data_IF_801780031491
#
_entry.id   IF_801780031491
#
_cell.length_a   1.000
_cell.length_b   1.000
_cell.length_c   1.000
_cell.angle_alpha   90.00
_cell.angle_beta   90.00
_cell.angle_gamma   90.00
#
_symmetry.space_group_name_H-M   'P 1'
#
loop_
_entity.id
_entity.type
_entity.pdbx_description
1 polymer ?
#
# COMPACT_ATOMS: atom_id res chain seq x y z
N UNK A 1 32.26 -8.11 -37.79
CA UNK A 1 31.55 -7.26 -36.88
C UNK A 1 31.92 -6.38 -36.24
N UNK A 2 31.28 -5.19 -36.88
CA UNK A 2 31.94 -3.56 -36.91
C UNK A 2 31.80 -3.37 -35.63
N UNK A 3 32.88 -2.42 -34.99
CA UNK A 3 32.47 -1.38 -33.62
C UNK A 3 31.25 -0.45 -34.01
N UNK A 4 30.75 -0.28 -35.10
CA UNK A 4 29.69 0.41 -35.35
C UNK A 4 28.40 -0.35 -35.43
N UNK A 5 28.37 -1.43 -35.83
CA UNK A 5 27.32 -2.66 -35.31
C UNK A 5 26.90 -2.67 -33.93
N UNK A 6 27.43 -2.63 -32.87
CA UNK A 6 28.00 -2.54 -31.90
C UNK A 6 26.74 -1.62 -31.25
N UNK A 7 27.26 -0.62 -31.40
CA UNK A 7 26.76 0.63 -30.57
C UNK A 7 25.26 1.14 -31.53
N UNK A 8 24.95 0.77 -32.70
CA UNK A 8 23.68 0.96 -33.39
C UNK A 8 22.86 -0.32 -33.04
N UNK A 9 23.48 -1.92 -32.56
CA UNK A 9 22.36 -2.77 -31.80
C UNK A 9 22.20 -2.10 -30.26
N UNK A 10 22.98 -1.67 -29.77
CA UNK A 10 22.80 -1.07 -28.08
C UNK A 10 21.84 -0.14 -28.62
N UNK A 11 21.78 1.14 -29.06
CA UNK A 11 21.27 1.73 -29.13
C UNK A 11 19.74 1.83 -29.40
N UNK A 12 19.39 0.50 -30.69
CA UNK A 12 18.08 -0.13 -30.87
C UNK A 12 17.55 -1.37 -29.94
N UNK A 13 18.58 -1.73 -29.07
CA UNK A 13 17.84 -2.38 -27.56
C UNK A 13 17.29 -1.50 -26.75
N UNK A 14 17.99 -0.11 -26.89
CA UNK A 14 17.84 0.86 -25.54
C UNK A 14 16.52 1.48 -26.64
N UNK A 15 16.54 1.79 -27.55
CA UNK A 15 14.87 1.94 -27.94
C UNK A 15 14.10 1.19 -27.73
N UNK A 16 14.28 0.13 -27.90
CA UNK A 16 13.59 -1.05 -27.52
C UNK A 16 13.11 -1.34 -25.86
N UNK A 17 13.82 -1.31 -25.55
CA UNK A 17 13.50 -1.10 -23.90
C UNK A 17 12.71 0.03 -23.18
N UNK A 18 12.84 1.33 -23.48
CA UNK A 18 12.06 2.60 -23.49
C UNK A 18 10.39 2.22 -24.29
N UNK A 19 10.28 1.64 -25.16
CA UNK A 19 9.15 1.48 -25.99
C UNK A 19 8.27 0.28 -25.11
N UNK A 20 9.41 -0.09 -24.54
CA UNK A 20 8.70 -1.38 -23.93
C UNK A 20 8.50 -2.84 -25.07
N UNK A 21 9.13 -2.38 -26.64
CA UNK A 21 9.13 -3.76 -26.95
C UNK A 21 10.00 -4.84 -26.76
N UNK A 22 11.30 -4.69 -26.54
CA UNK A 22 12.22 -5.71 -26.00
C UNK A 22 12.16 -5.92 -24.31
N UNK A 23 12.49 -7.11 -24.49
CA UNK A 23 12.28 -8.19 -23.09
C UNK A 23 13.03 -8.55 -22.71
N UNK A 24 14.37 -8.02 -22.67
CA UNK A 24 15.87 -8.81 -22.36
C UNK A 24 15.79 -9.96 -20.98
N UNK A 25 16.25 -11.50 -21.34
CA UNK A 25 16.45 -12.41 -20.40
C UNK A 25 17.70 -12.91 -20.36
N UNK A 26 18.15 -13.02 -19.22
CA UNK A 26 19.63 -13.43 -19.02
C UNK A 26 19.66 -14.69 -18.31
N UNK A 27 20.30 -15.47 -18.55
CA UNK A 27 21.23 -17.05 -17.76
C UNK A 27 21.78 -16.55 -16.92
N UNK A 28 21.57 -16.48 -15.52
CA UNK A 28 22.71 -16.09 -14.52
C UNK A 28 22.53 -17.15 -13.71
N UNK A 29 23.79 -17.19 -12.44
CA UNK A 29 23.65 -18.14 -11.48
C UNK A 29 24.99 -16.98 -10.03
N UNK A 30 24.05 -16.23 -9.47
CA UNK A 30 24.19 -15.47 -8.40
C UNK A 30 25.38 -16.47 -7.70
N UNK A 31 24.69 -17.26 -6.82
CA UNK A 31 25.94 -18.54 -6.07
C UNK A 31 27.17 -18.90 -6.60
N UNK A 32 27.11 -18.94 -8.09
CA UNK A 32 28.54 -19.17 -8.82
C UNK A 32 29.05 -17.79 -9.57
N UNK A 33 28.58 -16.94 -9.57
CA UNK A 33 29.09 -15.45 -9.81
C UNK A 33 29.31 -16.05 -12.12
N UNK A 34 28.34 -16.88 -12.01
CA UNK A 34 28.41 -16.71 -13.50
C UNK A 34 27.16 -16.22 -13.99
N UNK A 35 27.35 -15.55 -15.11
CA UNK A 35 26.57 -14.38 -16.24
C UNK A 35 26.62 -13.59 -15.10
N UNK A 36 26.69 -13.35 -13.90
CA UNK A 36 26.24 -11.78 -13.02
C UNK A 36 27.15 -10.73 -13.70
N UNK A 37 28.48 -11.12 -14.17
CA UNK A 37 29.57 -9.69 -14.99
C UNK A 37 28.56 -9.16 -16.52
N UNK A 38 28.48 -9.96 -16.99
CA UNK A 38 27.50 -9.76 -18.03
C UNK A 38 25.90 -8.69 -18.19
N UNK A 39 25.33 -9.62 -16.82
CA UNK A 39 24.08 -8.53 -16.72
C UNK A 39 24.66 -7.27 -16.08
N UNK A 40 25.53 -6.75 -15.28
CA UNK A 40 25.87 -5.42 -14.74
C UNK A 40 26.19 -4.69 -16.00
N UNK A 41 27.21 -5.50 -16.91
CA UNK A 41 27.27 -4.42 -17.82
C UNK A 41 26.34 -4.52 -18.78
N UNK A 42 25.71 -5.24 -18.87
CA UNK A 42 24.10 -4.88 -19.97
C UNK A 42 23.79 -3.70 -19.40
N UNK A 43 23.48 -3.48 -17.90
CA UNK A 43 22.65 -2.24 -16.99
C UNK A 43 23.23 -1.26 -17.09
N UNK A 44 24.77 -1.13 -17.08
CA UNK A 44 25.32 0.19 -17.28
C UNK A 44 25.67 0.72 -18.55
N UNK A 45 25.27 -0.35 -19.04
CA UNK A 45 26.08 0.48 -21.11
C UNK A 45 24.78 0.56 -21.90
N UNK A 46 23.78 -0.36 -21.66
CA UNK A 46 22.54 -0.17 -22.96
C UNK A 46 20.94 0.04 -21.91
N UNK A 47 20.85 0.04 -20.30
CA UNK A 47 19.64 0.33 -20.00
C UNK A 47 19.41 2.00 -19.74
N UNK A 48 18.32 2.58 -20.61
CA UNK A 48 17.93 3.77 -20.65
C UNK A 48 18.58 4.70 -19.56
N UNK A 49 18.94 5.86 -19.19
CA UNK A 49 18.73 6.58 -17.91
C UNK A 49 17.30 7.25 -17.64
N UNK A 50 17.09 7.61 -16.67
CA UNK A 50 15.57 8.34 -16.67
C UNK A 50 15.18 9.56 -17.22
N UNK A 51 16.39 10.31 -17.69
CA UNK A 51 15.96 11.19 -18.73
C UNK A 51 15.56 10.81 -20.20
N UNK A 52 15.81 9.79 -20.73
CA UNK A 52 15.16 9.17 -21.77
C UNK A 52 14.25 8.17 -21.38
N UNK A 53 13.53 7.81 -20.51
CA UNK A 53 12.09 7.68 -20.31
C UNK A 53 10.71 8.12 -20.40
N UNK A 54 10.04 7.51 -21.02
CA UNK A 54 8.51 8.69 -21.13
C UNK A 54 8.21 9.25 -20.03
N UNK A 55 7.74 10.75 -20.29
CA UNK A 55 7.26 11.50 -19.35
C UNK A 55 6.37 11.24 -17.85
N UNK A 56 6.41 11.30 -17.10
CA UNK A 56 5.42 10.84 -16.24
C UNK A 56 4.93 11.60 -16.07
N UNK A 57 3.05 11.54 -16.21
CA UNK A 57 1.65 12.65 -15.98
C UNK A 57 1.47 12.80 -14.88
N UNK A 58 0.97 14.04 -14.22
CA UNK A 58 0.35 14.00 -13.04
C UNK A 58 -0.55 14.08 -13.12
N UNK A 59 -1.80 14.14 -12.00
CA UNK A 59 -3.21 13.67 -11.95
C UNK A 59 -4.03 15.07 -12.94
N UNK A 60 -3.57 16.30 -13.29
CA UNK A 60 -3.91 16.95 -14.37
C UNK A 60 -3.97 16.64 -15.56
N UNK A 61 -2.75 15.56 -16.18
CA UNK A 61 -2.28 15.53 -17.41
C UNK A 61 -1.21 16.39 -17.57
N UNK A 62 -0.40 17.43 -16.79
CA UNK A 62 0.60 17.62 -17.20
C UNK A 62 2.12 16.76 -17.35
N UNK A 63 2.95 16.69 -18.40
CA UNK A 63 4.19 16.38 -18.23
C UNK A 63 5.14 16.76 -17.70
N UNK A 64 5.55 16.11 -16.26
CA UNK A 64 6.81 16.14 -15.62
C UNK A 64 7.96 15.40 -16.38
N UNK A 65 8.44 16.17 -16.33
CA UNK A 65 10.86 15.55 -16.71
C UNK A 65 10.96 15.74 -15.60
N UNK A 66 11.79 14.82 -15.08
CA UNK A 66 12.97 14.48 -13.86
C UNK A 66 13.74 15.48 -14.36
N UNK A 67 14.02 16.43 -13.87
CA UNK A 67 15.00 17.32 -13.53
C UNK A 67 15.09 18.31 -12.65
N UNK A 68 17.14 17.76 -12.16
CA UNK A 68 18.01 17.98 -10.93
C UNK A 68 17.41 19.81 -10.17
N UNK A 69 17.19 20.31 -11.13
CA UNK A 69 17.16 21.64 -11.04
C UNK A 69 15.30 22.74 -11.33
N UNK A 70 14.89 21.24 -11.34
CA UNK A 70 13.65 21.26 -11.11
C UNK A 70 12.42 21.61 -9.56
N UNK A 71 11.47 22.51 -9.81
CA UNK A 71 11.05 22.00 -7.93
C UNK A 71 11.24 20.49 -7.59
N UNK A 72 10.89 20.70 -6.60
CA UNK A 72 11.17 19.80 -5.64
C UNK A 72 10.07 18.94 -5.41
N UNK A 73 9.75 17.40 -5.65
CA UNK A 73 8.86 16.86 -5.85
C UNK A 73 8.86 15.33 -5.61
N UNK A 74 8.13 14.54 -4.71
CA UNK A 74 8.73 12.80 -4.42
C UNK A 74 7.50 12.13 -4.27
N UNK A 75 7.41 10.96 -4.73
CA UNK A 75 6.41 10.08 -4.45
C UNK A 75 6.87 9.06 -3.59
N UNK A 76 5.78 8.85 -2.76
CA UNK A 76 5.89 7.01 -1.76
C UNK A 76 5.32 6.46 -2.15
N UNK A 77 6.14 5.31 -3.04
CA UNK A 77 5.40 4.01 -3.38
C UNK A 77 5.64 3.10 -2.56
N UNK A 78 6.20 2.88 -1.64
CA UNK A 78 5.93 1.82 -0.57
C UNK A 78 6.15 2.04 1.48
N UNK A 79 5.64 1.72 2.27
CA UNK A 79 6.45 1.52 3.22
C UNK A 79 6.48 -0.04 3.71
N UNK A 80 7.42 -0.05 4.46
CA UNK A 80 7.91 -0.93 5.28
C UNK A 80 8.00 -0.73 6.45
N UNK A 81 7.40 -2.23 7.37
CA UNK A 81 7.76 -2.40 8.45
C UNK A 81 8.89 -2.97 9.05
N UNK A 82 9.74 -2.39 9.70
CA UNK A 82 11.00 -3.14 9.83
C UNK A 82 11.06 -2.73 11.97
N UNK A 83 11.51 -4.24 12.23
CA UNK A 83 11.77 -4.65 13.44
C UNK A 83 13.18 -3.07 14.09
N UNK A 84 12.88 -2.63 14.91
CA UNK A 84 13.53 -1.82 15.93
C UNK A 84 13.74 -0.17 14.93
N UNK A 85 13.14 -0.32 13.99
CA UNK A 85 13.00 1.06 13.25
C UNK A 85 11.60 1.71 12.84
N UNK A 86 10.75 0.74 12.82
CA UNK A 86 9.32 0.74 12.67
C UNK A 86 9.54 1.21 11.17
N UNK A 87 8.50 2.32 11.05
CA UNK A 87 8.02 2.73 9.63
C UNK A 87 9.06 2.91 8.64
N UNK A 88 9.41 2.75 7.68
CA UNK A 88 10.42 3.18 6.53
C UNK A 88 9.16 3.53 5.19
N UNK A 89 9.37 4.95 5.29
CA UNK A 89 9.06 4.85 3.46
C UNK A 89 9.96 5.34 2.58
N UNK A 90 9.47 4.50 1.87
CA UNK A 90 10.14 4.43 0.13
C UNK A 90 9.61 5.58 -0.64
N UNK A 91 10.49 6.27 -1.15
CA UNK A 91 10.25 7.21 -2.32
C UNK A 91 11.33 7.52 -3.28
N UNK A 92 10.88 8.02 -4.31
CA UNK A 92 11.14 8.39 -5.95
C UNK A 92 10.92 9.66 -6.02
N UNK A 93 12.41 10.33 -6.25
CA UNK A 93 12.61 11.78 -6.61
C UNK A 93 11.77 12.10 -8.05
N UNK A 94 10.75 12.77 -8.34
CA UNK A 94 10.33 12.88 -9.23
C UNK A 94 10.82 14.31 -10.01
N UNK A 95 11.17 15.18 -8.98
CA UNK A 95 11.51 16.28 -9.99
C UNK A 95 12.57 17.28 -8.84
N UNK A 96 13.40 17.80 -9.05
CA UNK A 96 14.34 18.29 -8.05
C UNK A 96 15.61 17.88 -7.72
N UNK A 97 15.64 17.97 -6.30
CA UNK A 97 16.65 17.61 -5.41
C UNK A 97 16.15 17.57 -3.88
N UNK A 98 16.16 17.03 -3.31
CA UNK A 98 15.91 16.25 -2.20
C UNK A 98 17.02 16.27 -1.02
N UNK A 99 17.23 16.63 -0.10
CA UNK A 99 18.14 16.91 1.33
C UNK A 99 17.30 16.70 2.71
N UNK A 100 17.89 15.99 3.47
CA UNK A 100 17.71 15.62 4.44
C UNK A 100 17.60 16.89 5.77
N UNK A 101 16.38 17.51 6.11
CA UNK A 101 15.87 17.96 6.86
C UNK A 101 14.92 18.87 6.02
N UNK A 102 14.43 18.85 5.00
CA UNK A 102 13.78 19.52 3.59
C UNK A 102 12.49 19.65 4.27
N UNK A 103 11.82 20.77 4.18
CA UNK A 103 10.19 21.24 4.76
C UNK A 103 9.00 20.77 2.86
N UNK A 104 8.43 20.02 2.83
CA UNK A 104 7.42 19.25 2.22
C UNK A 104 6.30 19.62 2.26
N UNK A 105 5.34 19.91 1.50
CA UNK A 105 4.03 19.82 1.50
C UNK A 105 3.29 18.58 0.97
N UNK A 106 2.41 17.72 1.82
CA UNK A 106 1.92 16.77 0.99
C UNK A 106 0.60 17.08 0.46
N UNK A 107 0.51 17.02 -0.92
CA UNK A 107 -0.47 17.28 -2.19
C UNK A 107 -1.50 16.69 -1.80
N UNK A 108 -1.67 15.51 -1.04
CA UNK A 108 -3.55 14.64 -0.82
C UNK A 108 -3.74 15.02 0.75
N UNK A 109 -3.19 15.53 1.35
CA UNK A 109 -3.37 15.61 2.83
C UNK A 109 -3.05 17.35 3.53
N UNK A 110 -2.54 17.91 2.53
CA UNK A 110 -2.22 19.53 3.00
C UNK A 110 -1.50 19.60 4.32
N UNK A 111 -1.13 18.36 4.97
CA UNK A 111 0.14 18.76 6.04
C UNK A 111 1.18 18.65 5.31
N UNK A 112 2.57 19.94 6.46
CA UNK A 112 3.49 19.78 6.23
C UNK A 112 4.18 18.78 6.65
N UNK A 113 5.75 17.95 5.83
CA UNK A 113 6.52 16.94 6.58
C UNK A 113 7.49 17.73 6.28
N UNK A 114 7.95 17.06 7.13
CA UNK A 114 9.94 17.46 7.30
C UNK A 114 10.37 16.39 7.15
N UNK A 115 11.39 16.11 5.83
CA UNK A 115 12.12 14.85 5.80
C UNK A 115 13.28 14.89 6.68
N UNK A 116 13.12 13.91 7.24
CA UNK A 116 14.05 13.44 8.41
C UNK A 116 15.62 12.90 7.34
N UNK A 117 16.74 12.13 8.17
CA UNK A 117 17.74 11.49 7.34
C UNK A 117 17.20 10.38 6.18
N UNK A 118 17.55 10.78 4.72
CA UNK A 118 17.55 10.17 3.85
C UNK A 118 18.89 9.02 3.42
N UNK A 119 18.59 7.81 3.32
CA UNK A 119 18.73 6.75 2.86
C UNK A 119 19.15 6.27 1.32
N UNK A 120 19.93 5.81 0.87
CA UNK A 120 20.33 5.03 -0.21
C UNK A 120 19.95 3.58 0.02
N UNK A 121 19.30 2.59 -0.40
CA UNK A 121 18.57 1.46 -0.24
C UNK A 121 19.56 0.63 -0.57
N UNK A 122 20.31 -0.69 -0.69
CA UNK A 122 20.97 -1.87 -1.08
C UNK A 122 20.68 -3.21 -0.10
N UNK A 123 19.49 -3.50 -0.92
CA UNK A 123 18.86 -4.75 0.44
C UNK A 123 18.98 -3.95 1.39
N UNK A 124 19.03 -5.18 2.59
CA UNK A 124 18.86 -4.81 3.82
C UNK A 124 19.94 -3.32 4.17
N UNK A 125 20.65 -2.82 3.42
CA UNK A 125 22.02 -2.36 4.13
C UNK A 125 21.12 -0.67 3.44
N UNK A 126 21.25 0.37 4.52
CA UNK A 126 20.46 1.30 4.08
C UNK A 126 22.18 2.44 4.75
N UNK A 127 22.45 3.24 3.23
CA UNK A 127 23.70 4.29 3.44
C UNK A 127 22.76 5.42 3.25
N UNK A 128 23.33 6.58 4.69
CA UNK A 128 23.02 7.71 4.48
C UNK A 128 23.67 9.04 3.63
N UNK A 129 22.75 9.70 2.94
CA UNK A 129 23.29 10.50 2.28
C UNK A 129 22.75 11.76 2.14
N UNK A 130 23.35 12.69 1.70
CA UNK A 130 22.63 13.94 2.32
C UNK A 130 21.93 14.51 0.98
N UNK A 131 21.73 14.15 -0.53
CA UNK A 131 21.14 14.65 -1.48
C UNK A 131 20.84 13.23 -1.93
N UNK A 132 19.29 13.25 -2.76
CA UNK A 132 18.90 12.23 -3.79
C UNK A 132 18.74 13.51 -4.66
N UNK A 133 18.15 13.19 -5.86
CA UNK A 133 18.14 13.79 -7.10
C UNK A 133 17.07 13.39 -8.33
N UNK A 134 16.25 14.25 -8.83
CA UNK A 134 15.49 13.47 -9.92
C UNK A 134 15.52 12.19 -9.98
N UNK A 135 14.90 10.92 -9.98
CA UNK A 135 14.79 9.46 -10.87
C UNK A 135 15.69 8.73 -9.41
N UNK A 136 16.23 9.53 -9.09
CA UNK A 136 16.71 8.79 -7.47
C UNK A 136 15.13 7.62 -7.07
N UNK A 137 15.68 6.67 -6.05
CA UNK A 137 15.12 6.27 -5.15
C UNK A 137 15.56 6.16 -3.68
N UNK A 138 14.99 6.43 -2.88
CA UNK A 138 15.03 6.23 -2.00
C UNK A 138 14.45 6.26 -0.22
N UNK A 139 14.92 5.75 0.89
CA UNK A 139 14.09 5.80 1.75
C UNK A 139 14.13 6.74 3.52
N UNK A 140 13.25 6.87 4.07
CA UNK A 140 13.23 7.87 5.16
C UNK A 140 12.16 7.09 5.99
N UNK A 141 12.65 7.64 7.38
CA UNK A 141 11.97 7.02 8.86
C UNK A 141 11.19 8.05 9.56
N UNK A 142 10.31 7.79 10.08
CA UNK A 142 9.49 8.58 11.22
C UNK A 142 8.88 9.51 10.38
N UNK A 143 8.39 9.39 9.64
CA UNK A 143 7.09 10.44 8.92
C UNK A 143 5.73 10.48 9.36
N UNK A 144 5.19 11.53 9.59
CA UNK A 144 3.92 11.94 10.58
C UNK A 144 2.47 11.43 9.82
N UNK A 145 2.67 12.01 8.60
CA UNK A 145 1.01 11.74 7.60
C UNK A 145 1.43 11.45 6.71
N UNK A 146 2.14 10.43 6.13
CA UNK A 146 2.87 10.38 4.83
C UNK A 146 2.49 8.81 4.61
N UNK A 147 1.86 8.78 3.64
CA UNK A 147 1.36 7.17 3.26
C UNK A 147 1.65 6.69 1.85
N UNK A 148 2.09 5.58 1.82
CA UNK A 148 1.86 5.30 0.28
C UNK A 148 1.12 5.24 -0.69
N UNK A 149 1.07 5.92 -1.86
CA UNK A 149 0.78 6.57 -2.92
C UNK A 149 0.83 8.29 -2.76
N UNK A 150 1.19 8.88 -1.27
CA UNK A 150 1.22 10.19 -1.24
C UNK A 150 2.41 10.79 -2.18
N UNK A 151 1.96 11.85 -2.66
CA UNK A 151 2.94 13.09 -3.04
C UNK A 151 3.62 14.32 -2.47
N UNK A 152 4.53 14.47 -2.25
CA UNK A 152 5.19 15.49 -0.98
C UNK A 152 5.72 16.54 -2.02
N UNK A 153 5.67 18.06 -2.19
CA UNK A 153 6.16 18.70 -3.21
C UNK A 153 6.72 19.94 -2.12
N UNK A 154 7.80 20.57 -2.75
CA UNK A 154 8.49 21.83 -2.31
C UNK A 154 8.14 22.98 -2.28
N UNK A 155 8.76 23.84 -2.67
CA UNK A 155 8.18 25.47 -3.08
C UNK A 155 7.98 25.22 -4.56
N UNK A 156 6.81 25.72 -5.16
CA UNK A 156 6.69 26.17 -6.57
C UNK A 156 6.00 24.69 -7.35
N UNK A 157 6.15 23.77 -6.67
CA UNK A 157 5.28 22.66 -7.27
C UNK A 157 4.03 22.07 -6.62
N UNK A 158 2.74 22.52 -7.14
CA UNK A 158 1.57 21.43 -6.90
C UNK A 158 1.53 20.34 -7.32
N UNK A 159 2.06 19.59 -8.02
CA UNK A 159 1.83 18.12 -8.06
C UNK A 159 1.12 17.01 -7.80
N UNK A 160 0.43 16.42 -8.06
CA UNK A 160 0.05 15.30 -7.50
C UNK A 160 -0.11 14.22 -8.75
N UNK A 161 0.77 13.08 -8.16
CA UNK A 161 0.52 11.63 -8.76
C UNK A 161 -0.61 10.67 -8.47
N UNK A 162 -0.90 9.62 -9.76
CA UNK A 162 -1.82 8.82 -9.54
C UNK A 162 -1.77 8.06 -8.17
N UNK A 163 -2.62 7.61 -7.50
CA UNK A 163 -2.47 6.69 -6.22
C UNK A 163 -2.51 4.69 -7.69
N UNK A 164 -1.24 4.27 -6.77
CA UNK A 164 -1.08 2.78 -7.46
C UNK A 164 -2.44 2.13 -7.49
N UNK A 165 -2.54 1.64 -8.62
CA UNK A 165 -3.95 0.62 -8.60
C UNK A 165 -3.90 -0.79 -7.81
N UNK A 166 -3.98 -0.97 -6.77
CA UNK A 166 -4.01 -2.21 -6.07
C UNK A 166 -5.13 -3.57 -6.88
N UNK A 167 -4.78 -4.99 -7.26
CA UNK A 167 -5.69 -5.50 -7.96
C UNK A 167 -6.82 -5.66 -6.76
N UNK A 168 -8.01 -6.07 -6.88
CA UNK A 168 -9.28 -6.11 -6.14
C UNK A 168 -8.91 -7.60 -4.93
N UNK A 169 -9.32 -7.81 -3.97
CA UNK A 169 -9.16 -9.17 -2.79
C UNK A 169 -9.77 -10.05 -3.29
N UNK A 170 -9.85 -11.20 -4.02
CA UNK A 170 -10.60 -12.31 -4.17
C UNK A 170 -10.77 -13.48 -3.65
N UNK A 171 -10.18 -13.29 -2.19
CA UNK A 171 -10.49 -14.45 -1.28
C UNK A 171 -10.42 -13.78 0.14
N UNK A 172 -11.33 -14.09 0.74
CA UNK A 172 -12.07 -13.62 2.36
C UNK A 172 -12.38 -14.88 3.40
N UNK A 173 -12.06 -14.64 4.43
CA UNK A 173 -11.75 -15.18 6.19
C UNK A 173 -12.37 -14.70 6.94
N UNK A 174 -12.98 -14.91 7.80
CA UNK A 174 -12.89 -13.92 9.35
C UNK A 174 -11.63 -14.58 9.98
N UNK A 175 -11.04 -13.50 10.82
CA UNK A 175 -10.35 -14.15 11.59
C UNK A 175 -10.36 -13.54 13.21
N UNK A 176 -9.76 -14.58 13.98
CA UNK A 176 -9.97 -14.03 15.40
C UNK A 176 -8.76 -14.51 15.88
N UNK A 177 -8.73 -13.67 17.19
CA UNK A 177 -7.02 -14.34 17.70
C UNK A 177 -8.12 -15.55 18.96
N UNK A 178 -6.59 -16.45 19.07
CA UNK A 178 -7.40 -17.51 19.94
C UNK A 178 -7.55 -16.96 21.27
N UNK A 179 -6.57 -16.16 21.97
CA UNK A 179 -7.09 -15.88 23.02
C UNK A 179 -7.98 -14.44 23.01
N UNK A 180 -8.60 -13.92 23.88
CA UNK A 180 -9.54 -12.87 23.51
C UNK A 180 -9.09 -11.55 24.04
N UNK A 181 -8.18 -11.71 24.89
CA UNK A 181 -7.55 -10.77 25.23
C UNK A 181 -6.30 -9.88 24.09
N UNK A 182 -6.42 -10.85 22.93
CA UNK A 182 -5.34 -10.20 21.98
C UNK A 182 -6.00 -9.53 20.86
N UNK A 183 -7.31 -9.94 20.96
CA UNK A 183 -8.36 -9.18 19.81
C UNK A 183 -7.59 -7.58 19.83
N UNK A 184 -7.60 -6.95 20.49
CA UNK A 184 -6.93 -5.11 20.10
C UNK A 184 -5.59 -5.10 19.36
N UNK A 185 -4.87 -6.07 20.14
CA UNK A 185 -3.39 -6.07 19.18
C UNK A 185 -3.61 -6.93 17.89
N UNK A 186 -4.42 -8.24 17.64
CA UNK A 186 -4.74 -8.55 16.30
C UNK A 186 -5.22 -7.43 15.27
N UNK A 187 -6.15 -6.46 15.56
CA UNK A 187 -6.10 -5.06 15.23
C UNK A 187 -5.15 -4.15 15.06
N UNK A 188 -4.53 -3.81 15.74
CA UNK A 188 -3.25 -3.07 15.43
C UNK A 188 -2.84 -3.82 14.31
N UNK A 189 -2.13 -4.97 14.58
CA UNK A 189 -1.34 -5.70 13.67
C UNK A 189 -1.70 -5.43 12.55
N UNK A 190 -2.88 -6.20 12.29
CA UNK A 190 -3.67 -6.04 10.62
C UNK A 190 -3.73 -4.89 10.21
N UNK A 191 -3.95 -3.79 10.92
CA UNK A 191 -3.84 -2.27 10.25
C UNK A 191 -2.07 -2.15 9.86
N UNK A 192 -1.58 -2.19 10.67
CA UNK A 192 0.10 -2.01 10.41
C UNK A 192 0.55 -3.06 9.07
N UNK A 193 -0.06 -4.02 8.91
CA UNK A 193 0.34 -4.87 7.29
C UNK A 193 -0.53 -4.52 6.67
N UNK A 194 -1.31 -3.48 6.67
CA UNK A 194 -1.85 -2.96 5.85
C UNK A 194 -1.41 -2.13 5.09
N UNK A 195 -0.86 -1.58 6.15
CA UNK A 195 0.11 -0.17 5.58
C UNK A 195 1.61 -0.32 4.45
N UNK A 196 1.58 -1.69 4.97
CA UNK A 196 3.15 -2.42 4.38
C UNK A 196 2.34 -3.10 2.99
N UNK A 197 1.57 -4.02 2.97
CA UNK A 197 0.65 -4.47 2.01
C UNK A 197 -0.77 -4.27 1.65
N UNK A 198 -1.01 -2.95 0.57
CA UNK A 198 -2.08 -2.51 1.04
C UNK A 198 -3.32 -3.55 0.05
N UNK A 199 -2.90 -4.67 -0.35
CA UNK A 199 -3.73 -5.30 -0.95
C UNK A 199 -4.47 -6.28 -0.14
N UNK A 200 -3.95 -6.27 1.02
CA UNK A 200 -5.07 -6.52 2.36
C UNK A 200 -6.08 -5.86 2.46
N UNK A 201 -6.90 -6.79 2.78
CA UNK A 201 -8.39 -5.30 3.17
C UNK A 201 -8.65 -5.81 4.42
N UNK A 202 -9.09 -4.85 5.04
CA UNK A 202 -9.71 -5.43 6.54
C UNK A 202 -10.36 -4.94 6.83
N UNK A 203 -11.70 -5.49 7.47
CA UNK A 203 -13.05 -4.81 7.53
C UNK A 203 -13.75 -5.48 8.66
N UNK A 204 -14.25 -4.55 9.68
CA UNK A 204 -14.68 -4.84 11.07
C UNK A 204 -15.82 -4.75 10.35
N UNK A 205 -16.89 -6.00 10.87
CA UNK A 205 -18.73 -6.03 10.35
C UNK A 205 -19.35 -5.68 11.95
N UNK A 206 -19.58 -5.06 12.01
CA UNK A 206 -20.11 -4.75 13.63
C UNK A 206 -21.70 -5.58 14.00
N UNK A 207 -22.13 -5.90 12.21
CA UNK A 207 -23.29 -6.61 11.88
C UNK A 207 -23.18 -8.39 12.51
N UNK A 208 -21.71 -8.78 11.60
CA UNK A 208 -21.64 -9.90 12.28
C UNK A 208 -20.71 -10.26 13.25
N UNK A 209 -20.30 -9.05 13.48
CA UNK A 209 -18.69 -9.31 14.87
C UNK A 209 -18.08 -9.92 14.76
N UNK A 210 -17.83 -9.98 13.09
CA UNK A 210 -16.72 -10.67 12.66
C UNK A 210 -15.47 -9.77 12.21
N UNK A 211 -14.21 -10.22 11.92
CA UNK A 211 -13.13 -9.31 11.71
C UNK A 211 -12.68 -10.16 10.48
N UNK A 212 -12.83 -9.26 8.92
CA UNK A 212 -13.09 -10.11 7.39
C UNK A 212 -11.56 -9.50 7.14
N UNK A 213 -10.83 -10.23 6.85
CA UNK A 213 -9.64 -10.19 5.97
C UNK A 213 -10.00 -10.94 4.43
N UNK A 214 -9.55 -9.61 3.47
CA UNK A 214 -9.39 -10.14 2.26
C UNK A 214 -8.27 -10.26 1.76
N UNK A 215 -7.69 -11.28 0.47
CA UNK A 215 -6.72 -11.00 -0.12
C UNK A 215 -6.64 -11.51 -1.35
N UNK A 216 -5.43 -11.80 -2.10
CA UNK A 216 -5.36 -12.24 -3.54
C UNK A 216 -5.67 -13.76 -3.22
N UNK A 217 -5.40 -14.64 -2.82
CA UNK A 217 -5.98 -16.03 -2.75
C UNK A 217 -5.70 -16.65 -1.14
N UNK A 218 -5.82 -17.75 -1.03
CA UNK A 218 -5.11 -18.60 -0.23
C UNK A 218 -3.92 -18.66 0.71
N UNK A 219 -2.85 -18.42 -0.37
CA UNK A 219 -1.97 -18.36 0.23
C UNK A 219 -1.11 -17.19 0.42
N UNK A 220 -1.89 -16.08 0.10
CA UNK A 220 -1.75 -14.73 0.40
C UNK A 220 -2.17 -14.63 2.04
N UNK A 221 -3.37 -14.88 2.15
CA UNK A 221 -4.04 -15.14 3.62
C UNK A 221 -3.06 -16.15 4.30
N UNK A 222 -2.27 -17.13 4.23
CA UNK A 222 -1.52 -18.16 4.62
C UNK A 222 -0.44 -17.39 5.36
N UNK A 223 0.53 -16.25 4.20
CA UNK A 223 1.30 -15.36 3.95
C UNK A 223 0.78 -14.74 5.84
N UNK A 224 -0.08 -13.81 5.65
CA UNK A 224 -0.93 -12.60 6.93
C UNK A 224 -0.88 -13.81 8.10
N UNK A 225 -1.65 -15.00 8.12
CA UNK A 225 -1.28 -15.59 9.42
C UNK A 225 -0.12 -15.99 9.44
N UNK A 226 0.90 -16.54 9.06
CA UNK A 226 2.09 -17.19 9.29
C UNK A 226 3.16 -15.96 9.85
N UNK A 227 2.90 -14.44 9.63
CA UNK A 227 3.11 -12.79 9.69
C UNK A 227 2.67 -12.80 11.15
N UNK A 228 1.97 -12.79 11.50
CA UNK A 228 0.74 -12.60 12.67
C UNK A 228 1.35 -13.48 13.96
N UNK A 229 1.61 -14.93 13.53
CA UNK A 229 2.20 -16.05 14.40
C UNK A 229 3.95 -15.23 14.87
N UNK A 230 4.71 -15.34 13.78
CA UNK A 230 5.99 -15.49 13.99
C UNK A 230 6.53 -13.92 14.02
N UNK A 231 5.85 -12.99 13.46
CA UNK A 231 6.23 -11.39 13.77
C UNK A 231 5.88 -10.84 15.50
N UNK A 232 4.60 -11.00 15.21
CA UNK A 232 3.74 -10.67 16.10
C UNK A 232 3.35 -11.23 17.41
N UNK A 233 3.75 -12.65 17.01
CA UNK A 233 3.54 -13.33 18.02
C UNK A 233 1.93 -13.51 18.66
N UNK A 234 1.34 -13.52 17.65
CA UNK A 234 -0.29 -13.52 17.75
C UNK A 234 -0.82 -15.12 17.48
N UNK A 235 -1.35 -15.87 18.15
CA UNK A 235 -1.88 -17.47 17.54
C UNK A 235 -3.79 -16.80 16.98
N UNK A 236 -3.83 -16.89 16.12
CA UNK A 236 -4.71 -16.72 15.10
C UNK A 236 -5.42 -18.03 14.20
N UNK A 237 -7.17 -17.93 14.06
CA UNK A 237 -7.13 -18.66 14.00
C UNK A 237 -8.38 -18.00 12.20
N UNK A 238 -8.95 -18.82 11.35
CA UNK A 238 -9.09 -18.30 10.25
C UNK A 238 -11.00 -19.05 10.01
N UNK A 239 -11.49 -18.29 9.71
CA UNK A 239 -13.04 -18.91 9.83
C UNK A 239 -13.34 -18.80 8.81
N UNK A 240 -15.12 -19.83 8.46
CA UNK A 240 -15.69 -18.72 7.35
C UNK A 240 -16.79 -17.31 7.43
N UNK A 241 -16.13 -16.77 6.80
CA UNK A 241 -17.04 -15.49 6.32
C UNK A 241 -18.85 -15.10 7.02
N UNK A 242 -19.56 -15.16 8.29
CA UNK A 242 -20.12 -15.11 8.67
C UNK A 242 -21.32 -13.95 6.97
N UNK A 243 -22.44 -14.72 6.26
CA UNK A 243 -23.56 -14.05 5.09
C UNK A 243 -24.81 -13.24 6.03
N UNK A 244 -24.49 -11.93 6.04
CA UNK A 244 -25.44 -11.16 6.63
C UNK A 244 -26.41 -11.22 5.92
N UNK A 245 -27.31 -12.50 6.22
CA UNK A 245 -28.92 -12.57 6.07
C UNK A 245 -29.45 -11.43 6.62
N UNK A 246 -30.56 -11.37 5.73
CA UNK A 246 -32.04 -10.43 6.47
C UNK A 246 -32.97 -10.66 5.63
N UNK A 247 -34.26 -11.05 6.64
CA UNK A 247 -35.47 -11.36 6.57
C UNK A 247 -36.18 -10.39 6.24
N UNK A 248 -37.13 -10.92 5.31
CA UNK A 248 -38.33 -9.81 4.94
C UNK A 248 -39.70 -10.74 4.89
N UNK A 249 -40.74 -9.56 4.86
CA UNK A 249 -41.79 -10.47 4.87
C UNK A 249 -42.92 -10.22 3.55
N UNK A 250 -43.92 -11.37 3.29
CA UNK A 250 -44.22 -11.20 1.93
C UNK A 250 -45.58 -11.52 1.96
N UNK A 251 -46.03 -10.84 3.03
CA UNK A 251 -47.69 -10.50 3.02
C UNK A 251 -47.35 -10.01 4.39
N UNK A 252 -48.76 -9.04 3.89
CA UNK A 252 -49.54 -7.58 5.08
C UNK A 252 -49.68 -8.98 5.99
N UNK A 253 -49.12 -8.14 7.53
CA UNK A 253 -49.42 -8.71 8.80
C UNK A 253 -49.94 -7.51 9.41
N UNK A 254 -51.30 -8.28 10.50
CA UNK A 254 -51.14 -7.08 11.35
C UNK A 254 -51.30 -8.25 13.27
N UNK A 255 -50.75 -7.29 14.02
CA UNK A 255 -50.46 -7.70 15.49
C UNK A 255 -50.88 -6.63 16.49
N UNK A 256 -51.56 -7.14 17.27
CA UNK A 256 -51.50 -5.92 18.56
C UNK A 256 -51.08 -7.06 19.83
N UNK A 257 -50.46 -6.19 20.62
CA UNK A 257 -49.82 -6.39 21.77
C UNK A 257 -50.20 -5.55 23.17
N UNK A 258 -50.86 -6.31 24.39
CA UNK A 258 -51.23 -5.32 25.22
C UNK A 258 -50.40 -5.63 26.90
N UNK A 259 -49.48 -4.93 27.07
CA UNK A 259 -49.28 -5.31 28.36
C UNK A 259 -49.69 -4.30 29.56
N UNK A 260 -49.98 -5.33 30.72
CA UNK A 260 -50.60 -4.87 32.09
C UNK A 260 -49.92 -5.33 32.82
N UNK A 261 -49.35 -5.22 33.86
CA UNK A 261 -48.56 -5.67 34.64
C UNK A 261 -48.49 -5.06 36.29
N UNK A 262 -49.12 -5.77 36.81
CA UNK A 262 -49.54 -5.03 38.10
C UNK A 262 -49.12 -5.79 39.64
N UNK A 263 -47.49 -5.58 40.05
CA UNK A 263 -47.25 -5.71 41.75
C UNK A 263 -47.10 -5.22 42.25
N UNK A 264 -48.47 -4.66 43.05
CA UNK A 264 -48.11 -3.70 44.43
C UNK A 264 -47.65 -2.26 43.50
N UNK A 265 -48.63 -1.23 44.17
CA UNK A 265 -48.04 0.11 43.74
C UNK A 265 -48.44 0.62 41.89
N UNK A 266 -48.13 1.60 41.34
CA UNK A 266 -48.12 2.14 40.31
C UNK A 266 -47.92 0.94 39.19
N UNK A 267 -48.89 0.38 38.94
CA UNK A 267 -49.05 -0.64 37.36
C UNK A 267 -48.28 -0.28 36.13
N UNK A 268 -47.53 -1.49 35.36
CA UNK A 268 -47.31 -1.02 33.98
C UNK A 268 -48.40 -0.83 32.95
N UNK A 269 -48.31 -0.53 32.62
CA UNK A 269 -49.22 -0.40 31.66
C UNK A 269 -48.74 0.42 30.05
N UNK A 270 -49.06 -0.78 28.39
CA UNK A 270 -48.68 -0.41 27.43
C UNK A 270 -49.13 -1.16 26.36
N UNK A 271 -50.13 -0.51 25.26
CA UNK A 271 -50.92 -0.73 24.31
C UNK A 271 -50.33 -0.88 22.88
N UNK A 272 -49.65 -1.42 21.78
CA UNK A 272 -49.50 -1.25 20.43
C UNK A 272 -50.02 -2.40 19.65
N UNK A 273 -50.28 -1.29 18.60
CA UNK A 273 -51.22 -1.88 17.56
C UNK A 273 -50.30 -1.92 16.52
N UNK A 274 -49.60 -3.05 15.52
CA UNK A 274 -48.60 -2.71 14.52
C UNK A 274 -49.01 -3.35 13.23
N UNK A 275 -49.23 -2.80 12.34
CA UNK A 275 -49.18 -2.90 10.44
C UNK A 275 -48.08 -3.01 10.27
N UNK A 276 -47.48 -4.37 9.49
CA UNK A 276 -46.08 -4.63 8.82
C UNK A 276 -46.61 -4.93 7.24
N UNK A 277 -46.27 -4.32 6.58
CA UNK A 277 -46.29 -4.63 4.94
C UNK A 277 -45.16 -4.33 4.03
N UNK A 278 -44.98 -5.77 3.01
CA UNK A 278 -43.63 -5.63 2.07
C UNK A 278 -43.44 -4.02 1.85
N UNK A 279 -42.10 -4.10 1.93
CA UNK A 279 -42.03 -2.60 0.93
C UNK A 279 -41.45 -3.11 -0.45
#
# INVERSE_FOLDING_TARGET
MCIRDRDELREGIRKGLVTRSIFPVFCVCAGKSMGVHRLMEFLGNVVPFVSEMPKVHNTRGEEITPDTNGPESVYFFKTGLEPHIGEVSYFKVMSGSIKSGDDLTNSDRGSKERIGQIYACAGANRVPVDQLNAGDIGCTVKMKDVKTGNTLNGKGAEWRFDFIRYPNPKYSRAIKAVNAQDTEKLMAALLKMRQEDPTWVVDQSKELRQVIVRGQGEFHLRTLKWRLENNEKLNVVFEEPRIPYRETITKKARADYRHKKQSGGAGQFGEVHLIVEPY
#
